data_IF_733793476261
#
_entry.id   IF_733793476261
#
_cell.length_a   1.000
_cell.length_b   1.000
_cell.length_c   1.000
_cell.angle_alpha   90.00
_cell.angle_beta   90.00
_cell.angle_gamma   90.00
#
_symmetry.space_group_name_H-M   'P 1'
#
loop_
_entity.id
_entity.type
_entity.pdbx_description
1 polymer ?
#
# COMPACT_ATOMS: atom_id res chain seq x y z
N UNK A 1 -22.72 14.02 -9.71
CA UNK A 1 -22.89 12.22 -9.40
C UNK A 1 -22.04 11.97 -10.81
N UNK A 2 -21.81 10.88 -10.63
CA UNK A 2 -21.04 10.49 -12.17
C UNK A 2 -21.97 8.87 -12.37
N UNK A 3 -22.47 8.72 -13.27
CA UNK A 3 -22.84 7.27 -13.67
C UNK A 3 -22.01 6.88 -14.32
N UNK A 4 -21.76 5.16 -13.99
CA UNK A 4 -20.67 4.16 -14.33
C UNK A 4 -21.67 3.53 -15.06
N UNK A 5 -21.56 3.37 -16.36
CA UNK A 5 -22.54 2.53 -17.17
C UNK A 5 -21.59 1.33 -18.07
N UNK A 6 -21.79 0.17 -16.94
CA UNK A 6 -21.19 -1.35 -17.21
C UNK A 6 -21.39 -1.86 -18.54
N UNK A 7 -21.06 -1.95 -20.23
CA UNK A 7 -21.80 -2.43 -21.12
C UNK A 7 -21.52 -4.23 -20.77
N UNK A 8 -22.18 -5.10 -20.66
CA UNK A 8 -22.33 -6.28 -20.50
C UNK A 8 -22.87 -7.08 -21.84
N UNK A 9 -22.56 -8.01 -22.51
CA UNK A 9 -23.42 -9.09 -23.49
C UNK A 9 -24.21 -9.56 -22.82
N UNK A 10 -25.06 -9.92 -23.31
CA UNK A 10 -26.59 -11.36 -22.71
C UNK A 10 -25.80 -12.25 -21.73
N UNK A 11 -26.21 -12.65 -20.65
CA UNK A 11 -25.77 -13.60 -19.84
C UNK A 11 -25.81 -14.94 -20.75
N UNK A 12 -24.80 -15.64 -20.40
CA UNK A 12 -24.96 -16.91 -20.92
C UNK A 12 -26.22 -18.20 -20.51
N UNK A 13 -26.46 -17.42 -18.90
CA UNK A 13 -27.58 -17.87 -18.54
C UNK A 13 -28.50 -17.11 -18.25
N UNK A 14 -29.64 -16.82 -19.10
CA UNK A 14 -30.85 -15.65 -18.63
C UNK A 14 -30.57 -15.24 -17.58
N UNK A 15 -30.72 -13.82 -17.01
CA UNK A 15 -31.00 -13.25 -16.22
C UNK A 15 -30.07 -13.25 -15.07
N UNK A 16 -28.80 -14.21 -15.04
CA UNK A 16 -27.76 -14.54 -14.27
C UNK A 16 -27.08 -13.60 -14.24
N UNK A 17 -27.34 -12.35 -13.61
CA UNK A 17 -26.22 -10.98 -13.98
C UNK A 17 -24.76 -11.15 -12.63
N UNK A 18 -25.08 -12.37 -11.92
CA UNK A 18 -23.40 -12.64 -11.19
C UNK A 18 -22.22 -12.90 -11.35
N UNK A 19 -22.93 -13.36 -13.38
CA UNK A 19 -21.60 -14.14 -14.11
C UNK A 19 -21.13 -12.57 -14.87
N UNK A 20 -21.23 -12.21 -16.22
CA UNK A 20 -20.58 -10.67 -16.65
C UNK A 20 -20.78 -9.86 -16.19
N UNK A 21 -22.22 -9.71 -15.91
CA UNK A 21 -22.39 -8.16 -15.03
C UNK A 21 -21.12 -7.98 -13.79
N UNK A 22 -21.54 -8.97 -12.87
CA UNK A 22 -21.10 -8.91 -12.12
C UNK A 22 -19.31 -8.68 -11.94
N UNK A 23 -18.77 -9.80 -12.83
CA UNK A 23 -17.76 -9.20 -12.93
C UNK A 23 -16.96 -8.16 -13.51
N UNK A 24 -17.77 -7.50 -14.42
CA UNK A 24 -17.58 -6.32 -14.63
C UNK A 24 -17.52 -5.71 -13.78
N UNK A 25 -18.83 -5.36 -12.52
CA UNK A 25 -18.89 -4.57 -11.61
C UNK A 25 -17.29 -4.46 -10.64
N UNK A 26 -17.17 -6.44 -10.50
CA UNK A 26 -15.75 -6.42 -9.39
C UNK A 26 -14.87 -5.79 -10.54
N UNK A 27 -14.29 -6.02 -11.39
CA UNK A 27 -13.43 -4.96 -12.08
C UNK A 27 -13.35 -3.72 -12.21
N UNK A 28 -14.50 -2.78 -11.97
CA UNK A 28 -14.79 -1.57 -11.64
C UNK A 28 -14.15 -0.80 -10.34
N UNK A 29 -14.91 -1.66 -9.40
CA UNK A 29 -14.44 -1.53 -8.01
C UNK A 29 -13.30 -1.75 -8.00
N UNK A 30 -12.68 -2.77 -8.02
CA UNK A 30 -10.70 -3.25 -8.05
C UNK A 30 -10.13 -1.71 -8.72
N UNK A 31 -10.70 -1.35 -9.79
CA UNK A 31 -10.09 -0.11 -10.51
C UNK A 31 -10.39 1.13 -9.76
N UNK A 32 -11.39 1.25 -9.14
CA UNK A 32 -11.68 2.84 -8.55
C UNK A 32 -10.81 2.21 -7.66
N UNK A 33 -10.91 1.61 -6.45
CA UNK A 33 -10.10 1.29 -4.97
C UNK A 33 -8.60 1.53 -4.96
N UNK A 34 -7.90 0.70 -6.09
CA UNK A 34 -6.55 0.63 -6.51
C UNK A 34 -5.91 2.04 -6.93
N UNK A 35 -6.89 2.89 -8.02
CA UNK A 35 -6.65 4.44 -8.53
C UNK A 35 -6.53 5.04 -7.03
N UNK A 36 -7.45 5.14 -5.91
CA UNK A 36 -7.93 5.67 -4.59
C UNK A 36 -6.65 5.61 -3.86
N UNK A 37 -6.25 4.30 -3.76
CA UNK A 37 -5.07 3.90 -2.89
C UNK A 37 -3.49 4.36 -3.41
N UNK A 38 -3.81 4.94 -4.51
CA UNK A 38 -2.32 5.12 -5.55
C UNK A 38 -2.14 6.48 -4.49
N UNK A 39 -3.16 7.14 -5.18
CA UNK A 39 -3.50 8.72 -4.64
C UNK A 39 -3.66 8.90 -3.63
N UNK A 40 -3.95 8.47 -2.42
CA UNK A 40 -3.25 8.42 -0.92
C UNK A 40 -2.25 7.79 -0.39
N UNK A 41 -1.00 7.77 -1.61
CA UNK A 41 0.16 7.10 -1.33
C UNK A 41 0.11 6.10 -0.80
N UNK A 42 -0.67 4.79 -0.90
CA UNK A 42 -0.64 3.29 -0.02
C UNK A 42 -0.10 2.57 -1.00
N UNK A 43 0.76 3.41 -1.96
CA UNK A 43 1.34 2.62 -3.12
C UNK A 43 2.85 3.29 -3.27
N UNK A 44 3.65 2.19 -3.54
CA UNK A 44 5.52 2.56 -3.55
C UNK A 44 5.64 1.73 -4.24
N UNK A 45 5.96 2.52 -6.00
CA UNK A 45 6.36 1.43 -7.14
C UNK A 45 5.74 -0.14 -6.86
N UNK A 46 4.61 0.22 -7.32
CA UNK A 46 3.92 -1.23 -7.13
C UNK A 46 3.55 -1.98 -5.75
N UNK A 47 4.45 -1.60 -4.76
CA UNK A 47 4.41 -2.34 -3.51
C UNK A 47 2.89 -1.77 -2.80
N UNK A 48 2.04 -2.59 -2.54
CA UNK A 48 1.36 -2.33 -1.39
C UNK A 48 2.04 -1.71 0.24
N UNK A 49 2.36 -0.57 0.63
CA UNK A 49 2.52 0.33 1.64
C UNK A 49 1.76 0.41 3.01
N UNK A 50 0.79 0.42 2.58
CA UNK A 50 -0.76 0.75 3.35
C UNK A 50 -0.75 -0.11 4.07
N UNK A 51 -0.04 -0.88 4.53
CA UNK A 51 -0.85 -1.90 5.83
C UNK A 51 -0.02 -2.70 7.02
N UNK A 52 -0.83 -3.66 8.04
CA UNK A 52 0.02 -3.46 8.93
C UNK A 52 -0.11 -5.08 8.91
N UNK A 53 1.45 -5.60 9.70
CA UNK A 53 1.68 -6.71 9.59
C UNK A 53 0.93 -7.68 10.91
N UNK A 54 -0.09 -8.03 11.14
CA UNK A 54 -1.37 -8.73 11.78
C UNK A 54 -0.31 -10.48 11.70
N UNK A 55 -0.15 -10.43 10.36
CA UNK A 55 0.01 -12.40 10.81
C UNK A 55 1.10 -12.42 9.47
N UNK A 56 1.71 -14.20 9.85
CA UNK A 56 3.36 -14.47 9.24
C UNK A 56 3.51 -14.00 7.75
N UNK A 57 2.30 -14.35 7.21
CA UNK A 57 2.16 -14.11 5.71
C UNK A 57 2.55 -12.44 5.43
N UNK A 58 1.93 -11.39 5.96
CA UNK A 58 2.24 -10.04 5.88
C UNK A 58 3.41 -9.58 6.42
N UNK A 59 3.77 -10.01 8.19
CA UNK A 59 5.01 -9.81 8.02
C UNK A 59 6.56 -10.38 7.26
N UNK A 60 5.95 -11.53 6.53
CA UNK A 60 7.11 -11.74 5.62
C UNK A 60 6.69 -10.84 4.27
N UNK A 61 5.62 -10.34 4.09
CA UNK A 61 5.43 -8.94 2.55
C UNK A 61 6.24 -8.07 3.10
N UNK A 62 6.23 -7.36 4.30
CA UNK A 62 6.40 -5.99 4.70
C UNK A 62 7.81 -6.19 5.02
N UNK A 63 8.43 -7.30 5.33
CA UNK A 63 10.29 -7.48 5.35
C UNK A 63 10.38 -7.26 3.78
N UNK A 64 9.86 -7.92 2.49
CA UNK A 64 10.80 -7.90 1.71
C UNK A 64 10.54 -6.61 1.17
N UNK A 65 9.36 -5.93 1.18
CA UNK A 65 9.07 -4.58 1.23
C UNK A 65 9.98 -3.59 1.70
N UNK A 66 10.10 -3.51 2.31
CA UNK A 66 11.36 -2.47 3.43
C UNK A 66 12.58 -2.59 2.66
N UNK A 67 12.87 -4.14 2.40
CA UNK A 67 14.36 -4.36 2.06
C UNK A 67 14.57 -3.34 1.09
N UNK A 68 13.13 -4.10 0.22
CA UNK A 68 13.44 -3.51 -1.80
C UNK A 68 13.59 -2.24 -1.63
N UNK A 69 12.79 -1.27 -0.60
CA UNK A 69 12.79 0.43 -0.48
C UNK A 69 14.03 1.02 0.19
N UNK A 70 14.14 0.48 0.86
CA UNK A 70 15.46 1.10 2.25
C UNK A 70 16.64 0.39 1.48
N UNK A 71 16.91 -0.81 1.04
CA UNK A 71 18.03 -1.29 0.66
C UNK A 71 19.03 -2.11 2.20
N UNK A 72 18.09 -2.14 3.14
CA UNK A 72 18.64 -3.24 4.13
C UNK A 72 18.51 -4.38 4.19
N UNK A 73 19.38 -5.29 4.64
CA UNK A 73 19.56 -6.76 4.60
C UNK A 73 18.41 -6.86 6.15
N UNK A 74 17.73 -8.07 5.82
CA UNK A 74 16.41 -9.01 6.24
C UNK A 74 16.32 -8.39 7.91
N UNK A 75 17.88 -8.88 8.75
CA UNK A 75 17.89 -9.00 10.23
C UNK A 75 16.98 -6.64 10.53
N UNK A 76 17.68 -6.12 10.24
CA UNK A 76 17.03 -4.83 10.65
C UNK A 76 15.85 -4.26 9.26
N UNK A 77 15.50 -4.72 8.66
CA UNK A 77 14.02 -5.03 7.96
C UNK A 77 12.76 -5.80 9.38
N UNK A 78 13.55 -6.49 9.82
CA UNK A 78 12.51 -7.11 10.81
C UNK A 78 12.44 -6.55 12.02
N UNK A 79 13.76 -5.87 12.20
CA UNK A 79 13.45 -5.38 13.44
C UNK A 79 12.49 -4.14 13.83
N UNK A 80 13.18 -3.32 12.54
CA UNK A 80 12.05 -2.04 12.21
C UNK A 80 10.63 -1.85 12.15
N UNK A 81 10.80 -3.43 11.19
CA UNK A 81 9.02 -3.52 11.40
C UNK A 81 8.44 -4.35 12.82
N UNK A 82 9.13 -4.42 13.76
CA UNK A 82 8.67 -5.23 14.79
C UNK A 82 8.63 -3.32 15.74
N UNK A 83 10.09 -2.62 15.65
CA UNK A 83 9.77 -1.64 16.16
C UNK A 83 8.77 -0.65 15.76
N UNK A 84 8.52 -0.77 14.49
CA UNK A 84 7.58 0.39 13.99
C UNK A 84 5.58 -0.62 14.48
N UNK A 85 5.61 -1.23 15.26
CA UNK A 85 4.35 -1.87 15.65
C UNK A 85 3.61 -2.38 14.09
N UNK A 86 4.53 -3.03 13.43
CA UNK A 86 3.68 -3.22 12.29
C UNK A 86 3.67 -2.78 11.14
N UNK A 87 4.06 -1.80 11.32
CA UNK A 87 3.11 -0.15 9.89
C UNK A 87 4.80 -0.19 9.51
N UNK A 88 4.50 -0.51 7.81
CA UNK A 88 5.17 -0.79 7.00
C UNK A 88 5.81 0.35 6.54
N UNK A 89 5.00 1.77 6.44
CA UNK A 89 5.66 3.31 6.16
C UNK A 89 6.51 3.24 7.08
N UNK A 90 6.23 3.51 8.31
CA UNK A 90 6.79 3.92 9.58
C UNK A 90 8.12 3.13 9.64
N UNK A 91 8.42 1.82 9.42
CA UNK A 91 9.35 0.81 9.50
C UNK A 91 10.31 1.20 8.63
N UNK A 92 10.00 1.52 6.84
CA UNK A 92 10.56 1.80 6.14
C UNK A 92 11.35 3.11 6.24
N UNK A 93 10.71 4.32 6.78
CA UNK A 93 12.02 5.39 6.75
C UNK A 93 12.53 4.87 8.30
N UNK A 94 11.92 4.58 9.38
CA UNK A 94 13.02 3.82 10.18
C UNK A 94 14.40 3.07 9.58
N UNK A 95 14.04 2.10 8.99
CA UNK A 95 14.95 1.64 8.13
C UNK A 95 16.63 2.22 7.36
N UNK A 96 15.54 3.36 6.91
CA UNK A 96 16.11 4.43 5.61
C UNK A 96 16.87 5.61 6.90
N UNK A 97 16.77 5.39 8.15
CA UNK A 97 17.88 5.93 8.70
C UNK A 97 16.87 7.25 10.12
N UNK A 98 15.82 7.52 9.59
CA UNK A 98 14.52 8.37 10.60
C UNK A 98 15.31 7.99 11.73
N UNK A 99 15.35 8.87 13.15
CA UNK A 99 16.02 9.10 14.09
C UNK A 99 14.45 8.00 15.27
N UNK A 100 13.62 8.10 15.31
CA UNK A 100 12.63 7.53 15.93
C UNK A 100 11.37 7.04 15.28
N UNK A 101 10.49 5.97 15.51
CA UNK A 101 9.12 5.62 15.45
C UNK A 101 8.50 6.90 15.04
N UNK A 102 8.46 7.36 15.92
CA UNK A 102 7.58 9.25 15.93
C UNK A 102 7.83 9.76 15.16
N UNK A 103 9.27 10.18 14.73
CA UNK A 103 9.78 10.90 13.34
C UNK A 103 9.16 10.25 12.24
N UNK A 104 9.01 9.11 12.09
CA UNK A 104 8.84 8.36 11.11
C UNK A 104 7.36 8.82 10.58
N UNK A 105 6.76 8.57 11.93
CA UNK A 105 4.71 8.71 11.54
C UNK A 105 4.67 9.96 11.18
N UNK A 106 5.72 11.36 12.10
CA UNK A 106 5.49 12.64 11.83
C UNK A 106 5.49 12.89 10.38
N UNK A 107 6.49 12.63 9.76
CA UNK A 107 7.11 12.46 8.14
C UNK A 107 5.88 12.10 6.98
N UNK A 108 5.18 10.92 7.48
CA UNK A 108 4.13 10.14 7.19
C UNK A 108 3.02 11.33 6.86
N UNK A 109 2.99 11.98 8.27
CA UNK A 109 1.40 12.64 8.37
C UNK A 109 1.57 14.05 7.43
N UNK A 110 2.92 14.77 7.91
CA UNK A 110 3.40 15.63 6.78
C UNK A 110 3.19 15.87 5.13
N UNK A 111 3.31 14.52 5.07
CA UNK A 111 3.23 14.22 3.79
C UNK A 111 2.17 13.34 3.16
N UNK A 112 0.82 13.73 4.16
CA UNK A 112 -0.16 13.08 3.39
C UNK A 112 -0.32 11.76 3.57
N UNK A 113 0.27 10.87 3.62
CA UNK A 113 1.05 9.43 3.21
C UNK A 113 1.42 8.90 2.35
N UNK A 114 1.89 9.84 1.65
CA UNK A 114 3.01 9.46 0.78
C UNK A 114 4.43 9.43 1.48
N UNK A 115 4.85 7.91 1.02
CA UNK A 115 5.79 7.29 1.27
C UNK A 115 7.07 7.99 0.52
N UNK A 116 6.88 8.21 -0.64
CA UNK A 116 8.19 8.80 -1.77
C UNK A 116 8.70 10.28 -1.00
N UNK A 117 7.19 10.98 -1.21
CA UNK A 117 8.00 12.60 -0.65
C UNK A 117 8.68 12.55 0.67
N UNK A 118 8.32 11.21 2.15
CA UNK A 118 8.41 11.48 3.03
C UNK A 118 10.18 10.84 2.94
N UNK A 119 10.30 10.10 2.10
CA UNK A 119 11.46 9.57 1.81
C UNK A 119 12.72 10.54 1.51
N UNK A 120 12.38 11.23 0.52
CA UNK A 120 12.96 12.64 -0.16
C UNK A 120 13.12 13.77 1.05
N UNK A 121 12.10 14.10 1.54
CA UNK A 121 12.53 14.31 2.94
C UNK A 121 13.63 14.65 3.68
N UNK A 122 13.61 12.91 3.90
CA UNK A 122 14.77 12.45 5.04
C UNK A 122 16.26 12.51 4.19
N UNK A 123 16.07 12.38 3.31
CA UNK A 123 17.31 11.97 2.38
C UNK A 123 17.86 13.47 1.83
N UNK A 124 17.08 14.37 2.23
CA UNK A 124 17.45 16.21 1.59
C UNK A 124 17.07 16.32 0.49
N UNK A 125 16.45 15.46 -0.23
CA UNK A 125 16.00 15.99 -2.03
C UNK A 125 15.08 16.66 -1.64
#
# INVERSE_FOLDING_TARGET
>A
DIAVLLPTPPEVIAGSTRMGAGTAQKIALNALSTLMGIELGHVFDGMMVNLHADNTKLRRRAVAIIRAISGVDEGVATETLAAADGDVKAATLLAAGAGSVSAARGLIEDHKGNLHQALDRLRGL
#
